data_IF_977647583038
#
_entry.id   IF_977647583038
#
_cell.length_a   1.000
_cell.length_b   1.000
_cell.length_c   1.000
_cell.angle_alpha   90.00
_cell.angle_beta   90.00
_cell.angle_gamma   90.00
#
_symmetry.space_group_name_H-M   'P 1'
#
loop_
_entity.id
_entity.type
_entity.pdbx_description
1 polymer ?
#
# COMPACT_ATOMS: atom_id res chain seq x y z
N UNK A 1 -50.47 -8.14 -78.08
CA UNK A 1 -51.36 -9.15 -78.36
C UNK A 1 -51.59 -9.45 -76.63
N UNK A 2 -53.14 -9.07 -76.66
CA UNK A 2 -54.01 -10.00 -76.87
C UNK A 2 -54.59 -10.27 -75.58
N UNK A 3 -55.50 -9.87 -74.60
CA UNK A 3 -56.99 -9.92 -74.78
C UNK A 3 -57.15 -11.08 -73.97
N UNK A 4 -58.30 -10.72 -72.53
CA UNK A 4 -59.47 -11.62 -71.98
C UNK A 4 -59.50 -11.06 -70.58
N UNK A 5 -60.69 -10.01 -70.28
CA UNK A 5 -61.83 -10.17 -70.37
C UNK A 5 -62.97 -10.87 -69.44
N UNK A 6 -63.02 -10.25 -68.15
CA UNK A 6 -64.41 -10.44 -67.45
C UNK A 6 -64.60 -9.14 -67.35
N UNK A 7 -65.78 -8.51 -68.34
CA UNK A 7 -66.62 -7.65 -68.19
C UNK A 7 -67.61 -8.41 -67.47
N UNK A 8 -68.08 -8.39 -65.99
CA UNK A 8 -69.69 -8.47 -65.90
C UNK A 8 -70.83 -7.94 -65.94
N UNK A 9 -71.26 -8.45 -66.97
CA UNK A 9 -73.14 -7.85 -67.30
C UNK A 9 -73.43 -7.96 -65.95
N UNK A 10 -73.53 -6.67 -66.20
CA UNK A 10 -74.88 -6.09 -65.17
C UNK A 10 -76.32 -6.44 -66.00
N UNK A 11 -77.40 -7.50 -65.79
CA UNK A 11 -78.47 -7.44 -66.60
C UNK A 11 -79.25 -7.69 -64.88
N UNK A 12 -79.89 -6.43 -65.74
CA UNK A 12 -81.29 -6.13 -64.65
C UNK A 12 -83.52 -6.71 -65.26
N UNK A 13 -83.54 -7.62 -64.32
CA UNK A 13 -84.99 -7.81 -64.41
C UNK A 13 -85.40 -8.32 -62.88
N UNK A 14 -86.58 -7.39 -62.92
CA UNK A 14 -87.30 -6.92 -61.60
C UNK A 14 -88.70 -8.60 -61.89
N UNK A 15 -88.71 -9.09 -60.65
CA UNK A 15 -89.82 -9.38 -60.12
C UNK A 15 -89.96 -10.16 -58.41
N UNK A 16 -90.90 -9.17 -57.72
CA UNK A 16 -91.44 -9.72 -56.56
C UNK A 16 -90.86 -10.30 -55.27
N UNK A 17 -90.74 -9.23 -54.39
CA UNK A 17 -90.69 -9.97 -52.97
C UNK A 17 -89.09 -9.41 -52.64
N UNK A 18 -88.69 -8.18 -51.70
CA UNK A 18 -87.92 -7.42 -50.68
C UNK A 18 -86.36 -8.23 -51.05
N UNK A 19 -85.99 -8.18 -52.03
CA UNK A 19 -84.98 -7.76 -52.71
C UNK A 19 -83.22 -7.09 -51.41
N UNK A 20 -83.30 -7.72 -50.34
CA UNK A 20 -82.45 -7.26 -49.57
C UNK A 20 -81.23 -7.44 -50.64
N UNK A 21 -80.33 -6.21 -50.06
CA UNK A 21 -78.67 -6.17 -51.09
C UNK A 21 -78.13 -7.26 -51.35
N UNK A 22 -77.97 -7.59 -52.62
CA UNK A 22 -77.55 -8.47 -53.34
C UNK A 22 -76.34 -9.31 -52.58
N UNK A 23 -75.33 -8.46 -51.88
CA UNK A 23 -74.45 -9.03 -51.32
C UNK A 23 -75.04 -9.20 -49.48
N UNK A 24 -76.26 -8.79 -49.08
CA UNK A 24 -76.45 -9.31 -47.73
C UNK A 24 -77.50 -10.28 -47.79
N UNK A 25 -77.28 -11.37 -48.83
CA UNK A 25 -78.31 -12.37 -48.99
C UNK A 25 -77.76 -13.43 -47.85
N UNK A 26 -78.73 -14.03 -46.98
CA UNK A 26 -78.94 -14.56 -45.87
C UNK A 26 -78.20 -16.22 -46.14
N UNK A 27 -78.41 -16.55 -47.37
CA UNK A 27 -78.07 -18.04 -47.90
C UNK A 27 -76.67 -18.12 -47.41
N UNK A 28 -75.47 -17.40 -48.17
CA UNK A 28 -74.34 -17.59 -48.09
C UNK A 28 -73.49 -17.36 -46.91
N UNK A 29 -73.75 -16.88 -45.95
CA UNK A 29 -73.21 -16.60 -44.65
C UNK A 29 -73.07 -18.05 -43.86
N UNK A 30 -73.55 -19.13 -43.92
CA UNK A 30 -72.88 -20.19 -43.56
C UNK A 30 -71.34 -20.50 -43.94
N UNK A 31 -71.45 -20.49 -44.92
CA UNK A 31 -70.14 -21.24 -45.78
C UNK A 31 -69.34 -20.12 -45.86
N UNK A 32 -69.32 -18.98 -45.94
CA UNK A 32 -68.42 -17.84 -45.35
C UNK A 32 -68.01 -17.63 -43.91
N UNK A 33 -68.77 -18.21 -42.96
CA UNK A 33 -68.70 -18.51 -41.64
C UNK A 33 -67.74 -19.91 -40.83
N UNK A 34 -68.06 -20.78 -42.06
CA UNK A 34 -67.49 -22.04 -41.88
C UNK A 34 -65.85 -21.81 -42.34
N UNK A 35 -65.44 -21.59 -43.44
CA UNK A 35 -64.29 -20.67 -43.88
C UNK A 35 -63.27 -20.02 -42.93
N UNK A 36 -64.11 -18.80 -42.95
CA UNK A 36 -63.60 -17.77 -41.69
C UNK A 36 -63.29 -18.44 -40.77
N UNK A 37 -64.12 -19.46 -39.98
CA UNK A 37 -63.35 -20.27 -38.56
C UNK A 37 -62.76 -21.28 -39.53
N UNK A 38 -62.48 -22.01 -40.03
CA UNK A 38 -61.31 -22.54 -40.24
C UNK A 38 -60.29 -22.26 -40.48
N UNK A 39 -60.09 -21.07 -41.72
CA UNK A 39 -58.49 -19.77 -41.57
C UNK A 39 -58.72 -19.54 -40.42
N UNK A 40 -59.06 -18.84 -39.51
CA UNK A 40 -58.76 -18.00 -38.80
C UNK A 40 -58.83 -19.06 -37.57
N UNK A 41 -59.12 -20.26 -37.34
CA UNK A 41 -59.07 -21.36 -36.40
C UNK A 41 -57.37 -21.30 -36.65
N UNK A 42 -57.13 -22.29 -37.67
CA UNK A 42 -55.52 -22.25 -38.08
C UNK A 42 -54.83 -21.33 -37.96
N UNK A 43 -54.71 -20.02 -38.49
CA UNK A 43 -54.08 -18.99 -38.37
C UNK A 43 -54.25 -18.85 -36.61
N UNK A 44 -55.12 -18.75 -35.78
CA UNK A 44 -55.06 -18.90 -34.12
C UNK A 44 -54.22 -19.85 -33.52
N UNK A 45 -54.13 -21.06 -34.17
CA UNK A 45 -53.66 -22.29 -33.90
C UNK A 45 -51.65 -21.97 -33.92
N UNK A 46 -51.50 -21.34 -35.19
CA UNK A 46 -50.69 -21.04 -35.76
C UNK A 46 -49.62 -20.01 -35.46
N UNK A 47 -50.33 -18.94 -34.43
CA UNK A 47 -50.13 -17.67 -33.49
C UNK A 47 -50.15 -18.55 -31.99
N UNK A 48 -50.58 -19.21 -31.50
CA UNK A 48 -50.77 -19.33 -30.33
C UNK A 48 -49.63 -20.34 -29.95
N UNK A 49 -49.19 -21.43 -30.87
CA UNK A 49 -48.17 -22.47 -30.80
C UNK A 49 -46.55 -21.59 -31.29
N UNK A 50 -47.07 -21.21 -32.22
CA UNK A 50 -45.25 -20.51 -32.88
C UNK A 50 -44.85 -18.93 -32.84
N UNK A 51 -45.88 -17.93 -32.92
CA UNK A 51 -45.82 -16.79 -32.82
C UNK A 51 -45.61 -16.18 -31.43
N UNK A 52 -46.61 -16.84 -31.09
CA UNK A 52 -46.35 -16.08 -29.23
C UNK A 52 -45.22 -17.12 -28.18
N UNK A 53 -44.94 -18.31 -28.74
CA UNK A 53 -44.19 -18.61 -27.71
C UNK A 53 -42.48 -18.07 -28.10
N UNK A 54 -42.44 -17.60 -29.39
CA UNK A 54 -41.28 -17.23 -29.97
C UNK A 54 -41.27 -15.52 -29.42
N UNK A 55 -41.99 -15.59 -29.60
CA UNK A 55 -42.22 -13.59 -28.75
C UNK A 55 -42.13 -13.72 -26.98
N UNK A 56 -42.68 -14.73 -26.62
CA UNK A 56 -41.99 -15.01 -24.96
C UNK A 56 -40.58 -14.77 -24.60
N UNK A 57 -39.83 -16.03 -25.63
CA UNK A 57 -38.60 -16.24 -25.19
C UNK A 57 -38.00 -15.35 -25.35
N UNK A 58 -37.95 -14.06 -26.13
CA UNK A 58 -37.14 -12.73 -26.54
C UNK A 58 -36.83 -11.51 -25.55
N UNK A 59 -38.59 -11.88 -24.72
CA UNK A 59 -38.74 -10.87 -23.37
C UNK A 59 -37.63 -12.04 -22.05
N UNK A 60 -37.84 -13.20 -21.98
CA UNK A 60 -37.33 -13.58 -21.19
C UNK A 60 -35.93 -13.80 -20.88
N UNK A 61 -35.53 -13.74 -22.79
CA UNK A 61 -33.93 -13.86 -22.83
C UNK A 61 -33.25 -12.09 -22.51
N UNK A 62 -33.98 -11.32 -22.54
CA UNK A 62 -33.68 -10.23 -22.28
C UNK A 62 -33.95 -9.95 -20.57
N UNK A 63 -34.85 -10.07 -20.13
CA UNK A 63 -34.89 -10.33 -18.44
C UNK A 63 -33.71 -11.11 -18.28
N UNK A 64 -33.17 -12.34 -18.17
CA UNK A 64 -32.43 -13.08 -17.89
C UNK A 64 -30.71 -12.45 -17.99
N UNK A 65 -31.14 -12.04 -19.40
CA UNK A 65 -29.53 -11.24 -19.59
C UNK A 65 -29.52 -10.00 -18.78
N UNK A 66 -30.41 -9.22 -18.56
CA UNK A 66 -30.39 -8.03 -17.40
C UNK A 66 -29.94 -8.53 -16.21
N UNK A 67 -30.81 -9.40 -15.66
CA UNK A 67 -31.01 -10.37 -14.36
C UNK A 67 -29.18 -10.75 -14.25
N UNK A 68 -28.65 -11.43 -14.88
CA UNK A 68 -26.91 -11.72 -14.92
C UNK A 68 -26.31 -10.48 -15.09
N UNK A 69 -26.68 -9.61 -15.72
CA UNK A 69 -25.69 -8.49 -15.94
C UNK A 69 -25.31 -8.14 -14.30
N UNK A 70 -26.77 -7.30 -13.67
CA UNK A 70 -27.04 -6.82 -12.50
C UNK A 70 -26.52 -7.95 -11.62
N UNK A 71 -26.76 -9.01 -11.09
CA UNK A 71 -25.85 -10.01 -10.47
C UNK A 71 -24.84 -10.22 -10.36
N UNK A 72 -23.86 -10.20 -12.02
CA UNK A 72 -22.14 -9.72 -12.25
C UNK A 72 -22.01 -8.12 -11.51
N UNK A 73 -22.60 -7.54 -11.73
CA UNK A 73 -21.67 -6.06 -11.63
C UNK A 73 -22.05 -6.24 -10.04
N UNK A 74 -23.28 -6.23 -9.43
CA UNK A 74 -23.42 -6.33 -7.84
C UNK A 74 -22.08 -7.47 -7.02
N UNK A 75 -21.25 -9.05 -8.03
CA UNK A 75 -20.94 -9.83 -7.36
C UNK A 75 -19.50 -8.48 -7.57
N UNK A 76 -18.98 -8.10 -8.88
CA UNK A 76 -18.08 -7.15 -9.23
C UNK A 76 -17.64 -6.02 -8.15
N UNK A 77 -18.57 -5.79 -7.65
CA UNK A 77 -18.86 -4.36 -6.65
C UNK A 77 -18.33 -4.32 -5.42
N UNK A 78 -18.82 -5.88 -4.86
CA UNK A 78 -18.59 -6.50 -3.51
C UNK A 78 -17.02 -6.61 -3.60
N UNK A 79 -17.21 -7.19 -4.82
CA UNK A 79 -14.70 -7.88 -4.41
C UNK A 79 -14.21 -6.83 -4.99
N UNK A 80 -14.59 -5.21 -5.51
CA UNK A 80 -14.06 -4.44 -5.14
C UNK A 80 -13.67 -3.92 -3.82
N UNK A 81 -15.11 -3.34 -3.39
CA UNK A 81 -15.16 -3.11 -2.22
C UNK A 81 -14.37 -3.61 -1.23
N UNK A 82 -14.52 -5.12 -1.35
CA UNK A 82 -13.83 -6.10 -0.04
C UNK A 82 -12.09 -5.76 -0.56
N UNK A 83 -11.69 -5.93 -1.76
CA UNK A 83 -10.06 -5.77 -2.43
C UNK A 83 -9.85 -4.07 -1.78
N UNK A 84 -10.67 -2.99 -1.80
CA UNK A 84 -10.11 -1.47 -1.39
C UNK A 84 -10.38 -1.71 0.26
N UNK A 85 -11.08 -2.67 0.79
CA UNK A 85 -11.00 -2.65 2.29
C UNK A 85 -9.47 -3.09 2.68
N UNK A 86 -9.48 -4.28 1.97
CA UNK A 86 -7.49 -5.12 2.55
C UNK A 86 -6.66 -4.27 1.97
N UNK A 87 -6.78 -3.68 0.84
CA UNK A 87 -5.82 -2.46 0.67
C UNK A 87 -5.99 -1.46 1.39
N UNK A 88 -6.81 -0.81 2.28
CA UNK A 88 -6.44 -0.19 3.50
C UNK A 88 -6.34 -0.68 4.73
N UNK A 89 -6.35 -1.82 4.71
CA UNK A 89 -5.82 -2.28 6.11
C UNK A 89 -4.47 -2.86 5.97
N UNK A 90 -3.77 -3.08 4.64
CA UNK A 90 -2.68 -3.40 4.81
C UNK A 90 -1.91 -1.82 4.41
N UNK A 91 -2.02 -1.29 4.00
CA UNK A 91 -1.96 0.50 4.49
C UNK A 91 -1.78 0.98 5.69
N UNK A 92 -2.82 0.59 6.33
CA UNK A 92 -2.29 1.07 7.94
C UNK A 92 -1.43 0.07 8.40
N UNK A 93 -1.48 -1.37 8.31
CA UNK A 93 -0.37 -2.35 8.92
C UNK A 93 1.20 -1.45 8.73
N UNK A 94 1.39 -1.39 7.43
CA UNK A 94 2.23 -0.64 6.68
C UNK A 94 3.35 0.37 7.13
N UNK A 95 2.02 1.66 7.62
CA UNK A 95 2.36 2.33 8.38
C UNK A 95 2.50 2.16 9.59
N UNK A 96 2.24 1.80 10.43
CA UNK A 96 1.99 1.25 11.57
C UNK A 96 3.42 0.48 11.73
N UNK A 97 4.08 -0.94 11.23
CA UNK A 97 5.11 -1.38 10.94
C UNK A 97 6.65 -0.60 10.76
N UNK A 98 6.37 0.29 9.46
CA UNK A 98 7.26 1.47 9.08
C UNK A 98 7.48 2.34 10.67
N UNK A 99 6.37 2.77 10.95
CA UNK A 99 6.93 3.19 12.43
C UNK A 99 7.11 2.88 13.93
N UNK A 100 7.14 1.81 14.17
CA UNK A 100 7.63 0.88 14.86
C UNK A 100 9.02 0.43 14.35
N UNK A 101 8.87 0.11 13.56
CA UNK A 101 10.81 -0.13 12.85
C UNK A 101 11.54 0.86 12.97
N UNK A 102 10.42 2.28 12.55
CA UNK A 102 11.66 3.71 13.00
C UNK A 102 11.45 3.80 14.41
N UNK A 103 11.15 3.97 15.04
CA UNK A 103 11.27 4.22 16.74
C UNK A 103 12.08 2.94 17.08
N UNK A 104 11.86 1.48 17.14
CA UNK A 104 13.02 0.70 17.36
C UNK A 104 14.23 0.94 16.63
N UNK A 105 14.43 1.67 15.59
CA UNK A 105 15.64 1.80 14.89
C UNK A 105 16.44 3.08 16.30
N UNK A 106 15.56 3.58 16.19
CA UNK A 106 15.94 5.03 17.04
C UNK A 106 16.41 4.24 18.43
N UNK A 107 15.82 4.17 18.91
CA UNK A 107 15.77 3.58 20.59
C UNK A 107 17.52 2.33 20.57
N UNK A 108 17.32 1.77 19.32
CA UNK A 108 18.79 0.96 18.89
C UNK A 108 19.95 1.80 19.00
N UNK A 109 19.88 2.89 18.26
CA UNK A 109 20.79 3.73 17.84
C UNK A 109 20.98 4.66 19.16
N UNK A 110 20.41 4.91 19.74
CA UNK A 110 20.27 5.68 21.30
C UNK A 110 20.98 4.84 22.35
N UNK A 111 20.97 3.59 22.28
CA UNK A 111 21.78 2.61 22.84
C UNK A 111 22.75 2.64 22.66
N UNK A 112 22.96 2.41 21.39
CA UNK A 112 24.06 2.05 20.52
C UNK A 112 25.46 2.99 21.26
N UNK A 113 24.90 4.41 21.12
CA UNK A 113 25.18 5.51 21.61
C UNK A 113 26.12 5.71 22.91
N UNK A 114 24.80 5.24 23.67
CA UNK A 114 25.17 5.54 25.43
C UNK A 114 26.07 4.66 25.32
N UNK A 115 26.17 3.95 24.78
CA UNK A 115 27.16 2.16 25.21
C UNK A 115 28.61 2.78 24.62
N UNK A 116 28.83 3.23 23.74
CA UNK A 116 29.91 3.66 22.59
C UNK A 116 30.73 4.93 23.72
N UNK A 117 29.68 6.12 24.13
CA UNK A 117 30.20 6.93 24.87
C UNK A 117 30.74 6.40 25.84
N UNK A 118 29.84 5.72 26.98
CA UNK A 118 30.44 4.77 27.83
C UNK A 118 31.52 4.28 28.48
N UNK A 119 31.97 3.76 27.11
CA UNK A 119 33.39 2.80 26.49
C UNK A 119 34.11 4.13 26.28
N UNK A 120 33.93 5.29 25.56
CA UNK A 120 34.92 6.33 24.98
C UNK A 120 35.26 6.97 26.64
N UNK A 121 34.27 7.60 27.34
CA UNK A 121 34.63 7.92 28.53
C UNK A 121 35.40 7.02 29.35
N UNK A 122 35.37 5.75 29.47
CA UNK A 122 36.28 4.88 30.29
C UNK A 122 37.33 4.86 29.68
N UNK A 123 37.86 4.79 28.60
CA UNK A 123 39.20 4.59 27.68
C UNK A 123 40.00 6.15 28.20
N UNK A 124 39.04 7.24 28.51
CA UNK A 124 39.65 8.24 27.96
C UNK A 124 40.07 8.97 29.48
N UNK A 125 39.13 8.49 30.78
CA UNK A 125 39.47 8.08 32.04
C UNK A 125 40.98 7.79 32.42
N UNK A 126 40.50 6.31 31.76
CA UNK A 126 42.22 5.66 31.82
C UNK A 126 43.76 6.01 31.27
N UNK A 127 43.32 6.87 30.22
CA UNK A 127 44.69 7.85 29.13
C UNK A 127 44.73 8.87 30.39
N UNK A 128 43.77 9.36 30.77
CA UNK A 128 44.15 11.00 31.88
C UNK A 128 44.88 10.14 33.30
N UNK A 129 44.69 8.80 33.67
CA UNK A 129 45.10 8.63 34.68
C UNK A 129 46.46 8.21 34.32
N UNK A 130 46.84 7.54 33.66
CA UNK A 130 48.48 7.36 32.63
C UNK A 130 49.14 8.38 32.08
N UNK A 131 48.30 9.86 32.27
CA UNK A 131 48.62 11.08 31.68
C UNK A 131 49.49 11.27 33.15
N UNK A 132 48.76 11.38 33.84
CA UNK A 132 49.28 11.81 35.76
C UNK A 132 49.88 11.48 35.56
N UNK A 133 50.02 9.65 35.98
CA UNK A 133 51.35 8.77 36.74
C UNK A 133 52.30 9.16 35.78
N UNK A 134 52.56 9.82 34.28
CA UNK A 134 53.28 9.95 33.72
C UNK A 134 54.42 11.35 33.80
N UNK A 135 53.37 12.64 34.55
CA UNK A 135 53.71 13.80 34.52
C UNK A 135 54.26 13.82 35.92
N UNK A 136 53.35 12.87 36.71
CA UNK A 136 54.16 12.96 38.37
C UNK A 136 55.25 12.21 37.92
N UNK A 137 55.83 11.09 37.50
CA UNK A 137 56.60 10.56 37.19
C UNK A 137 58.21 11.36 36.89
N UNK A 138 57.91 12.12 35.47
CA UNK A 138 58.85 12.76 35.24
C UNK A 138 58.64 13.77 35.98
N UNK A 139 58.03 14.48 36.41
CA UNK A 139 58.18 15.14 37.62
C UNK A 139 58.82 15.47 38.84
N UNK A 140 59.04 14.06 39.42
CA UNK A 140 59.83 13.52 40.52
C UNK A 140 61.51 13.36 39.69
N UNK A 141 61.54 12.83 38.76
CA UNK A 141 62.97 12.93 38.16
C UNK A 141 63.30 13.96 37.79
N UNK A 142 62.41 15.14 37.28
CA UNK A 142 63.32 16.43 37.18
C UNK A 142 63.62 17.25 38.27
N UNK A 143 63.13 17.05 39.45
CA UNK A 143 63.19 17.27 41.08
C UNK A 143 64.10 16.59 41.47
N UNK A 144 64.58 15.56 41.22
CA UNK A 144 65.71 14.47 41.77
C UNK A 144 67.15 14.78 40.86
N UNK A 145 66.68 15.18 39.36
CA UNK A 145 68.13 15.63 38.77
C UNK A 145 68.19 17.03 39.57
N UNK A 146 67.42 18.04 39.64
CA UNK A 146 67.98 19.07 40.24
C UNK A 146 69.00 18.90 41.36
N UNK A 147 68.23 18.24 42.28
CA UNK A 147 68.84 18.45 43.74
C UNK A 147 70.23 17.88 43.57
N UNK A 148 70.36 17.01 42.29
CA UNK A 148 71.78 16.24 42.32
C UNK A 148 72.89 17.17 41.28
N UNK A 149 72.20 18.27 40.79
CA UNK A 149 72.92 18.85 39.80
C UNK A 149 73.59 19.92 40.68
N UNK A 150 72.76 20.64 41.45
CA UNK A 150 73.01 21.44 42.70
C UNK A 150 74.05 21.11 43.87
N UNK A 151 73.94 19.46 44.51
CA UNK A 151 74.93 19.28 44.87
C UNK A 151 76.43 18.80 44.55
N UNK A 152 76.22 18.73 43.02
CA UNK A 152 77.47 18.32 42.04
C UNK A 152 77.94 19.74 42.08
N UNK A 153 76.92 20.98 41.77
CA UNK A 153 77.44 22.30 41.68
C UNK A 153 77.98 23.18 42.63
N UNK A 154 77.40 22.82 44.02
CA UNK A 154 78.33 22.87 45.10
C UNK A 154 79.41 22.60 45.59
N UNK A 155 79.82 20.93 45.26
CA UNK A 155 81.33 20.72 45.04
C UNK A 155 82.05 20.62 43.98
N UNK A 156 81.46 21.25 42.75
CA UNK A 156 82.38 21.91 41.94
C UNK A 156 83.05 23.23 42.18
N UNK A 157 81.71 24.08 43.16
CA UNK A 157 82.62 25.49 43.31
C UNK A 157 83.22 25.16 44.66
N UNK A 158 83.03 24.45 45.51
CA UNK A 158 83.63 24.37 47.24
C UNK A 158 85.25 24.35 46.53
N UNK A 159 85.45 22.91 46.01
CA UNK A 159 86.83 22.32 45.17
C UNK A 159 87.23 23.69 44.92
N UNK A 160 86.66 24.42 43.83
CA UNK A 160 87.64 25.09 43.09
C UNK A 160 88.23 26.70 44.40
N UNK A 161 87.54 26.62 45.44
CA UNK A 161 87.80 27.19 46.67
C UNK A 161 89.06 26.37 48.10
N UNK A 162 89.40 25.01 46.87
CA UNK A 162 90.21 24.23 47.76
C UNK A 162 89.80 23.66 49.40
N UNK A 163 88.80 24.08 49.37
CA UNK A 163 87.72 22.99 50.23
C UNK A 163 86.77 21.59 50.05
N UNK A 164 87.47 20.46 50.23
CA UNK A 164 87.32 19.35 49.65
C UNK A 164 86.13 18.73 51.02
N UNK A 165 84.88 18.86 50.49
CA UNK A 165 83.17 18.50 50.97
C UNK A 165 82.55 17.20 50.91
N UNK A 166 82.88 16.08 51.70
CA UNK A 166 81.42 14.64 51.44
C UNK A 166 80.64 14.69 50.87
N UNK A 167 80.51 14.02 49.81
CA UNK A 167 79.07 13.76 48.72
C UNK A 167 78.06 13.93 49.77
N UNK A 168 77.98 12.91 51.00
CA UNK A 168 76.74 12.81 52.04
C UNK A 168 76.38 14.87 52.98
N UNK A 169 77.80 15.41 53.08
CA UNK A 169 77.67 16.70 54.09
C UNK A 169 76.96 17.77 53.06
N UNK A 170 77.68 18.09 51.26
CA UNK A 170 76.58 18.64 50.48
C UNK A 170 75.37 18.72 50.06
N UNK A 171 75.19 17.04 50.32
CA UNK A 171 73.97 16.52 49.72
C UNK A 171 72.34 17.07 51.15
N UNK A 172 73.37 16.82 51.56
CA UNK A 172 72.36 17.19 53.58
C UNK A 172 72.59 18.77 53.57
N UNK A 173 73.18 19.97 53.48
CA UNK A 173 73.43 21.05 53.40
C UNK A 173 71.98 21.45 52.17
N UNK A 174 72.30 21.22 50.69
CA UNK A 174 71.45 21.30 49.84
C UNK A 174 69.98 20.81 49.87
N UNK A 175 70.03 19.47 50.75
CA UNK A 175 68.05 19.45 51.08
C UNK A 175 67.69 20.40 52.73
N UNK A 176 68.52 20.63 53.40
CA UNK A 176 68.06 21.81 54.31
C UNK A 176 67.74 23.26 53.35
N UNK A 177 68.62 23.57 52.34
CA UNK A 177 67.97 25.26 51.68
C UNK A 177 67.35 24.70 50.45
N UNK A 178 66.66 23.78 50.19
CA UNK A 178 65.49 23.27 49.77
C UNK A 178 64.32 23.37 50.41
N UNK A 179 64.51 22.85 51.46
CA UNK A 179 63.14 22.77 52.33
C UNK A 179 62.50 23.58 53.10
N UNK A 180 63.39 25.21 53.36
CA UNK A 180 62.51 26.17 53.59
C UNK A 180 62.14 26.74 52.19
#
# INVERSE_FOLDING_TARGET
MMLLSFAAEAAHGATGGSAAFPPFDPWHFPSQLFWLVIMFGGLYIVLSRFVLPKLGGVIEKRGDTIADSLDEAARLDEQAKEAKRQQELHLAEARSKARETADKARDKVEAEIAAETQKVDADLATRLEEAEARIRKVRSEALSNVDSIATETTQAMLARFGVSVSETDAKAAVQRATKD
#
